data_IF_565491743644
#
_entry.id   IF_565491743644
#
_cell.length_a   1.000
_cell.length_b   1.000
_cell.length_c   1.000
_cell.angle_alpha   90.00
_cell.angle_beta   90.00
_cell.angle_gamma   90.00
#
_symmetry.space_group_name_H-M   'P 1'
#
loop_
_entity.id
_entity.type
_entity.pdbx_description
1 polymer ?
2 non-polymer ?
3 non-polymer ?
4 non-polymer ?
5 non-polymer ?
6 non-polymer ?
7 non-polymer ?
8 non-polymer ?
9 water ?
#
# COMPACT_ATOMS: atom_id res chain seq x y z
N UNK A 7 -12.48 10.80 -30.90
CA UNK A 7 -12.10 11.90 -29.92
C UNK A 7 -11.15 11.38 -28.79
N UNK A 8 -10.79 10.11 -28.88
CA UNK A 8 -10.33 9.26 -27.78
C UNK A 8 -9.10 9.75 -27.01
N UNK A 9 -9.16 9.74 -25.67
CA UNK A 9 -7.98 10.14 -24.86
C UNK A 9 -7.91 9.38 -23.50
N UNK A 10 -6.76 8.73 -23.30
CA UNK A 10 -6.51 7.75 -22.24
C UNK A 10 -5.66 8.39 -21.20
N UNK A 11 -6.02 8.17 -19.95
CA UNK A 11 -5.26 8.73 -18.84
C UNK A 11 -5.10 7.73 -17.72
N UNK A 12 -4.15 8.01 -16.85
CA UNK A 12 -3.95 7.11 -15.73
C UNK A 12 -4.07 7.91 -14.44
N UNK A 13 -4.91 7.43 -13.51
CA UNK A 13 -5.05 8.07 -12.18
C UNK A 13 -4.40 7.21 -11.09
N UNK A 14 -3.28 7.64 -10.53
CA UNK A 14 -2.66 6.90 -9.43
C UNK A 14 -3.24 7.40 -8.11
N UNK A 15 -3.68 6.48 -7.26
CA UNK A 15 -4.37 6.86 -6.01
C UNK A 15 -3.70 6.26 -4.79
N UNK A 16 -3.18 7.09 -3.92
CA UNK A 16 -2.50 6.56 -2.75
C UNK A 16 -3.39 6.85 -1.55
N UNK A 17 -3.27 6.06 -0.50
CA UNK A 17 -3.83 6.48 0.77
C UNK A 17 -3.27 7.90 0.98
N UNK A 18 -1.95 7.93 0.88
CA UNK A 18 -1.14 9.15 0.84
C UNK A 18 -0.31 9.32 2.11
N UNK A 19 0.63 10.26 2.06
CA UNK A 19 1.43 10.73 3.20
C UNK A 19 1.55 12.25 3.17
N UNK A 20 1.68 12.89 4.33
CA UNK A 20 1.92 14.35 4.34
C UNK A 20 3.30 14.72 4.86
N UNK A 21 4.08 13.69 5.21
CA UNK A 21 5.44 13.87 5.73
C UNK A 21 6.48 13.73 4.62
N UNK A 22 7.28 14.79 4.49
CA UNK A 22 8.29 14.99 3.44
C UNK A 22 9.18 13.75 3.23
N UNK A 23 9.65 13.15 4.35
CA UNK A 23 10.55 12.00 4.32
C UNK A 23 9.91 10.75 3.69
N UNK A 24 8.57 10.68 3.72
CA UNK A 24 7.80 9.57 3.16
C UNK A 24 7.35 9.73 1.67
N UNK A 25 7.10 10.96 1.19
CA UNK A 25 6.69 11.22 -0.24
C UNK A 25 7.59 10.69 -1.38
N UNK A 26 8.91 10.61 -1.16
CA UNK A 26 9.75 9.93 -2.16
C UNK A 26 9.27 8.57 -2.69
N UNK A 27 8.74 7.70 -1.83
CA UNK A 27 8.19 6.42 -2.32
C UNK A 27 7.02 6.57 -3.34
N UNK A 28 6.23 7.64 -3.22
CA UNK A 28 5.18 7.99 -4.21
C UNK A 28 5.79 8.41 -5.54
N UNK A 29 6.77 9.31 -5.48
CA UNK A 29 7.52 9.77 -6.66
C UNK A 29 8.23 8.61 -7.39
N UNK A 30 8.74 7.64 -6.64
CA UNK A 30 9.37 6.48 -7.24
C UNK A 30 8.31 5.68 -8.03
N UNK A 31 7.07 5.62 -7.51
CA UNK A 31 6.01 4.91 -8.22
C UNK A 31 5.60 5.65 -9.48
N UNK A 32 5.48 6.97 -9.39
CA UNK A 32 5.25 7.85 -10.54
C UNK A 32 6.25 7.61 -11.67
N UNK A 33 7.56 7.54 -11.35
CA UNK A 33 8.58 7.21 -12.37
C UNK A 33 8.36 5.87 -13.04
N UNK A 34 8.20 4.83 -12.22
CA UNK A 34 7.91 3.49 -12.72
C UNK A 34 6.75 3.56 -13.70
N UNK A 35 5.68 4.28 -13.38
CA UNK A 35 4.50 4.27 -14.29
C UNK A 35 4.80 4.96 -15.62
N UNK A 36 5.44 6.14 -15.52
CA UNK A 36 5.91 6.92 -16.66
C UNK A 36 6.84 6.09 -17.54
N UNK A 37 7.81 5.42 -16.93
CA UNK A 37 8.74 4.54 -17.65
C UNK A 37 8.03 3.41 -18.40
N UNK A 38 6.94 2.88 -17.83
CA UNK A 38 6.26 1.74 -18.46
C UNK A 38 5.19 2.15 -19.48
N UNK A 39 4.72 3.40 -19.39
CA UNK A 39 3.68 3.92 -20.29
C UNK A 39 4.03 5.37 -20.70
N UNK A 40 5.07 5.53 -21.57
CA UNK A 40 5.70 6.86 -21.73
C UNK A 40 4.76 7.91 -22.37
N UNK A 41 3.74 7.45 -23.07
CA UNK A 41 2.86 8.36 -23.77
C UNK A 41 1.44 8.52 -23.15
N UNK A 42 1.22 8.07 -21.90
CA UNK A 42 -0.08 8.19 -21.23
C UNK A 42 0.03 9.20 -20.10
N UNK A 43 -0.83 10.21 -20.10
CA UNK A 43 -0.79 11.15 -18.98
C UNK A 43 -1.13 10.48 -17.63
N UNK A 44 -0.39 10.89 -16.61
CA UNK A 44 -0.52 10.30 -15.28
C UNK A 44 -0.92 11.42 -14.31
N UNK A 45 -2.02 11.22 -13.59
CA UNK A 45 -2.48 12.14 -12.55
C UNK A 45 -2.53 11.42 -11.18
N UNK A 46 -2.51 12.21 -10.11
CA UNK A 46 -2.56 11.72 -8.71
C UNK A 46 -3.84 12.10 -7.96
N UNK A 47 -4.28 11.21 -7.07
CA UNK A 47 -5.32 11.54 -6.06
C UNK A 47 -5.05 10.78 -4.74
N UNK A 48 -5.76 11.15 -3.66
CA UNK A 48 -5.52 10.56 -2.31
C UNK A 48 -6.80 10.28 -1.62
N UNK A 49 -6.90 9.08 -1.04
CA UNK A 49 -8.15 8.65 -0.45
C UNK A 49 -8.36 9.19 0.96
N UNK A 50 -7.31 9.53 1.69
CA UNK A 50 -7.48 9.97 3.06
C UNK A 50 -7.85 11.49 3.18
N UNK A 51 -9.04 11.78 3.68
CA UNK A 51 -9.41 13.20 3.93
C UNK A 51 -8.38 14.02 4.76
N UNK A 52 -7.95 13.49 5.93
CA UNK A 52 -6.99 14.19 6.80
C UNK A 52 -5.68 14.48 6.07
N UNK A 53 -5.24 13.58 5.21
CA UNK A 53 -4.06 13.89 4.44
C UNK A 53 -4.23 14.95 3.32
N UNK A 54 -5.38 14.96 2.63
CA UNK A 54 -5.71 16.05 1.67
C UNK A 54 -5.76 17.37 2.40
N UNK A 55 -6.31 17.34 3.61
CA UNK A 55 -6.35 18.54 4.44
C UNK A 55 -4.95 19.05 4.82
N UNK A 56 -4.04 18.18 5.25
CA UNK A 56 -2.65 18.64 5.56
C UNK A 56 -1.90 19.07 4.33
N UNK A 57 -2.11 18.39 3.20
CA UNK A 57 -1.38 18.81 2.01
C UNK A 57 -1.91 20.18 1.54
N UNK A 58 -3.22 20.40 1.56
CA UNK A 58 -3.71 21.72 1.16
C UNK A 58 -3.14 22.77 2.12
N UNK A 59 -3.08 22.44 3.42
CA UNK A 59 -2.54 23.39 4.41
C UNK A 59 -1.11 23.81 4.09
N UNK A 60 -0.33 22.91 3.50
CA UNK A 60 1.02 23.26 3.08
C UNK A 60 1.10 23.85 1.67
N UNK A 61 -0.04 24.11 1.05
CA UNK A 61 -0.05 24.77 -0.25
C UNK A 61 0.15 23.84 -1.42
N UNK A 62 -0.13 22.55 -1.23
CA UNK A 62 0.10 21.54 -2.29
C UNK A 62 -1.31 21.12 -2.72
N UNK A 63 -1.57 21.11 -4.02
CA UNK A 63 -2.83 20.55 -4.56
C UNK A 63 -2.88 19.05 -4.21
N UNK A 64 -4.00 18.59 -3.67
CA UNK A 64 -4.16 17.17 -3.30
C UNK A 64 -5.61 16.76 -3.52
N UNK A 65 -6.00 16.51 -4.78
CA UNK A 65 -7.43 16.23 -5.05
C UNK A 65 -7.93 14.90 -4.51
N UNK A 66 -9.19 14.81 -4.10
CA UNK A 66 -9.81 13.52 -3.84
C UNK A 66 -10.02 12.85 -5.17
N UNK A 67 -10.32 11.53 -5.17
CA UNK A 67 -10.55 10.87 -6.46
C UNK A 67 -11.68 11.53 -7.28
N UNK A 68 -12.76 11.95 -6.62
CA UNK A 68 -13.84 12.74 -7.27
C UNK A 68 -13.34 14.04 -7.93
N UNK A 69 -12.58 14.89 -7.21
CA UNK A 69 -12.05 16.12 -7.80
C UNK A 69 -11.15 15.84 -9.02
N UNK A 70 -10.29 14.82 -8.87
CA UNK A 70 -9.37 14.42 -9.90
C UNK A 70 -10.11 14.00 -11.18
N UNK A 71 -11.13 13.14 -11.03
CA UNK A 71 -11.82 12.63 -12.20
C UNK A 71 -12.70 13.73 -12.82
N UNK A 72 -13.27 14.62 -12.01
CA UNK A 72 -14.04 15.75 -12.58
C UNK A 72 -13.12 16.67 -13.37
N UNK A 73 -11.89 16.88 -12.86
CA UNK A 73 -10.88 17.68 -13.53
C UNK A 73 -10.44 16.99 -14.81
N UNK A 74 -10.23 15.68 -14.74
CA UNK A 74 -9.82 14.94 -15.95
C UNK A 74 -10.92 14.95 -17.08
N UNK A 75 -12.20 14.85 -16.69
CA UNK A 75 -13.33 14.96 -17.63
C UNK A 75 -13.26 16.34 -18.31
N UNK A 76 -13.02 17.35 -17.50
CA UNK A 76 -12.80 18.70 -17.97
C UNK A 76 -11.60 18.88 -18.92
N UNK A 77 -10.51 18.16 -18.72
CA UNK A 77 -9.46 18.19 -19.72
C UNK A 77 -9.76 17.33 -20.98
N UNK A 78 -10.95 16.75 -21.13
CA UNK A 78 -11.18 15.96 -22.35
C UNK A 78 -10.74 14.47 -22.33
N UNK A 79 -10.23 13.94 -21.19
CA UNK A 79 -9.98 12.46 -21.09
C UNK A 79 -11.33 11.76 -21.29
N UNK A 80 -11.29 10.58 -21.93
CA UNK A 80 -12.45 9.74 -22.20
C UNK A 80 -12.32 8.37 -21.51
N UNK A 81 -11.07 7.88 -21.33
CA UNK A 81 -10.84 6.48 -20.83
C UNK A 81 -9.79 6.56 -19.77
N UNK A 82 -10.15 6.26 -18.52
CA UNK A 82 -9.17 6.46 -17.46
C UNK A 82 -8.97 5.16 -16.68
N UNK A 83 -7.72 4.80 -16.46
CA UNK A 83 -7.38 3.63 -15.67
C UNK A 83 -6.96 4.16 -14.31
N UNK A 84 -7.74 3.82 -13.28
CA UNK A 84 -7.46 4.21 -11.93
C UNK A 84 -6.63 3.08 -11.20
N UNK A 85 -5.44 3.35 -10.67
CA UNK A 85 -4.69 2.30 -9.93
C UNK A 85 -4.48 2.68 -8.48
N UNK A 86 -5.09 1.95 -7.55
CA UNK A 86 -4.77 2.30 -6.12
C UNK A 86 -3.47 1.70 -5.70
N UNK A 87 -2.80 2.41 -4.83
CA UNK A 87 -1.68 1.80 -4.14
C UNK A 87 -2.04 1.34 -2.76
N UNK A 88 -3.29 0.87 -2.58
CA UNK A 88 -3.71 0.14 -1.38
C UNK A 88 -3.17 -1.29 -1.41
N UNK A 89 -3.11 -1.86 -0.23
CA UNK A 89 -2.57 -3.19 -0.04
C UNK A 89 -3.64 -4.25 -0.14
N UNK A 90 -4.82 -3.91 0.36
CA UNK A 90 -5.95 -4.83 0.39
C UNK A 90 -7.18 -4.17 -0.20
N UNK A 91 -8.16 -4.97 -0.65
CA UNK A 91 -9.44 -4.43 -1.16
C UNK A 91 -10.43 -4.15 -0.04
N UNK A 92 -10.05 -3.27 0.88
CA UNK A 92 -10.93 -2.91 1.99
C UNK A 92 -11.86 -1.75 1.65
N UNK A 93 -12.19 -0.99 2.68
CA UNK A 93 -13.21 0.04 2.66
C UNK A 93 -12.85 1.16 1.64
N UNK A 94 -11.62 1.65 1.75
CA UNK A 94 -11.08 2.65 0.85
C UNK A 94 -11.01 2.20 -0.59
N UNK A 95 -10.51 0.99 -0.83
CA UNK A 95 -10.55 0.48 -2.19
C UNK A 95 -12.00 0.35 -2.74
N UNK A 96 -12.92 -0.18 -1.93
CA UNK A 96 -14.31 -0.25 -2.35
C UNK A 96 -14.91 1.16 -2.64
N UNK A 97 -14.55 2.17 -1.85
CA UNK A 97 -15.06 3.50 -2.05
C UNK A 97 -14.54 4.05 -3.36
N UNK A 98 -13.30 3.75 -3.64
CA UNK A 98 -12.70 4.15 -4.91
C UNK A 98 -13.38 3.50 -6.12
N UNK A 99 -13.88 2.30 -5.96
CA UNK A 99 -14.57 1.58 -7.02
C UNK A 99 -15.96 2.21 -7.24
N UNK A 100 -16.61 2.61 -6.16
CA UNK A 100 -17.91 3.25 -6.27
C UNK A 100 -17.76 4.60 -6.98
N UNK A 101 -16.71 5.32 -6.62
CA UNK A 101 -16.40 6.61 -7.20
C UNK A 101 -16.05 6.55 -8.68
N UNK A 102 -15.23 5.59 -9.06
CA UNK A 102 -14.99 5.38 -10.49
C UNK A 102 -16.27 5.04 -11.27
N UNK A 103 -17.10 4.13 -10.77
CA UNK A 103 -18.30 3.71 -11.48
C UNK A 103 -19.22 4.93 -11.64
N UNK A 104 -19.33 5.75 -10.59
CA UNK A 104 -20.17 6.95 -10.63
C UNK A 104 -19.79 7.93 -11.76
N UNK A 105 -18.50 8.07 -12.08
CA UNK A 105 -18.06 8.96 -13.13
C UNK A 105 -18.23 8.40 -14.53
N UNK A 106 -18.17 7.06 -14.68
CA UNK A 106 -18.20 6.55 -16.03
C UNK A 106 -19.61 6.66 -16.67
N UNK A 107 -19.64 7.20 -17.87
CA UNK A 107 -20.90 7.31 -18.56
C UNK A 107 -21.77 8.51 -18.25
N UNK A 108 -21.31 9.43 -17.38
CA UNK A 108 -21.97 10.73 -17.16
C UNK A 108 -21.91 11.56 -18.43
N UNK A 109 -22.96 12.36 -18.67
CA UNK A 109 -23.09 13.13 -19.93
C UNK A 109 -21.94 14.04 -20.28
N UNK A 110 -21.47 13.94 -21.51
CA UNK A 110 -20.29 14.72 -21.97
C UNK A 110 -19.01 14.45 -21.15
N UNK A 111 -19.00 13.38 -20.33
CA UNK A 111 -17.87 13.11 -19.43
C UNK A 111 -17.03 11.92 -19.91
N UNK A 112 -16.48 11.19 -18.93
CA UNK A 112 -15.65 10.00 -19.17
C UNK A 112 -16.52 8.86 -19.73
N UNK A 113 -16.02 8.21 -20.79
CA UNK A 113 -16.69 7.04 -21.38
C UNK A 113 -16.45 5.78 -20.52
N UNK A 114 -15.21 5.59 -20.08
CA UNK A 114 -14.79 4.36 -19.40
C UNK A 114 -13.77 4.64 -18.31
N UNK A 115 -14.04 4.15 -17.11
CA UNK A 115 -13.15 4.33 -16.00
C UNK A 115 -12.90 2.96 -15.39
N UNK A 116 -11.66 2.45 -15.45
CA UNK A 116 -11.39 1.09 -14.94
C UNK A 116 -10.60 1.23 -13.65
N UNK A 117 -10.63 0.19 -12.82
CA UNK A 117 -9.90 0.24 -11.54
C UNK A 117 -8.94 -0.96 -11.38
N UNK A 118 -7.67 -0.69 -11.12
CA UNK A 118 -6.72 -1.78 -10.90
C UNK A 118 -6.81 -2.33 -9.49
N UNK A 119 -6.64 -3.64 -9.36
CA UNK A 119 -6.67 -4.32 -8.05
C UNK A 119 -5.58 -3.78 -7.11
N UNK A 120 -5.85 -3.73 -5.79
CA UNK A 120 -4.77 -3.43 -4.83
C UNK A 120 -3.75 -4.58 -4.76
N UNK A 121 -2.77 -4.51 -3.86
CA UNK A 121 -1.63 -5.40 -3.93
C UNK A 121 -2.02 -6.87 -3.80
N UNK A 122 -2.77 -7.16 -2.75
CA UNK A 122 -3.25 -8.49 -2.47
C UNK A 122 -4.60 -8.66 -3.14
N UNK A 123 -4.60 -8.97 -4.44
CA UNK A 123 -5.82 -9.16 -5.17
C UNK A 123 -6.20 -10.61 -5.19
N UNK A 124 -5.67 -11.39 -6.11
CA UNK A 124 -5.99 -12.80 -6.09
C UNK A 124 -5.10 -13.61 -5.07
N UNK A 125 -5.40 -14.91 -4.92
CA UNK A 125 -4.47 -15.79 -4.21
C UNK A 125 -3.10 -15.88 -4.94
N UNK A 126 -3.10 -15.79 -6.28
CA UNK A 126 -1.86 -15.70 -7.06
C UNK A 126 -1.08 -14.39 -6.78
N UNK A 127 -1.76 -13.25 -6.65
CA UNK A 127 -1.08 -12.02 -6.14
C UNK A 127 -0.50 -12.27 -4.74
N UNK A 128 -1.28 -12.91 -3.87
CA UNK A 128 -0.87 -13.06 -2.45
C UNK A 128 0.44 -13.85 -2.34
N UNK A 129 0.59 -14.87 -3.15
CA UNK A 129 1.77 -15.66 -3.24
C UNK A 129 2.92 -14.87 -3.87
N UNK A 130 2.60 -14.03 -4.85
CA UNK A 130 3.62 -13.17 -5.48
C UNK A 130 4.09 -12.08 -4.48
N UNK A 131 3.17 -11.56 -3.68
CA UNK A 131 3.52 -10.56 -2.63
C UNK A 131 4.47 -11.19 -1.62
N UNK A 132 4.11 -12.38 -1.12
CA UNK A 132 4.98 -13.12 -0.17
C UNK A 132 6.41 -13.23 -0.72
N UNK A 133 6.56 -13.64 -1.98
CA UNK A 133 7.87 -13.73 -2.64
C UNK A 133 8.56 -12.41 -2.78
N UNK A 134 7.82 -11.37 -3.16
CA UNK A 134 8.39 -10.04 -3.27
C UNK A 134 8.86 -9.49 -1.91
N UNK A 135 8.07 -9.75 -0.86
CA UNK A 135 8.44 -9.30 0.49
C UNK A 135 9.80 -9.95 0.87
N UNK A 136 9.90 -11.26 0.64
CA UNK A 136 11.13 -11.98 0.93
C UNK A 136 12.32 -11.33 0.17
N UNK A 137 12.10 -11.00 -1.10
CA UNK A 137 13.15 -10.42 -1.91
C UNK A 137 13.48 -9.01 -1.37
N UNK A 138 12.53 -8.37 -0.70
CA UNK A 138 12.78 -6.99 -0.25
C UNK A 138 13.56 -6.93 1.07
N UNK A 139 13.77 -8.05 1.76
CA UNK A 139 14.34 -8.02 3.12
C UNK A 139 15.72 -7.40 3.13
N UNK A 140 16.07 -6.71 4.24
CA UNK A 140 17.40 -6.12 4.29
C UNK A 140 18.49 -7.24 4.25
N UNK A 141 19.59 -6.98 3.54
CA UNK A 141 20.73 -7.92 3.42
C UNK A 141 21.31 -8.27 4.77
N UNK A 142 21.19 -7.39 5.74
CA UNK A 142 21.75 -7.73 7.05
C UNK A 142 20.90 -8.62 7.93
N UNK A 143 19.61 -8.80 7.58
CA UNK A 143 18.75 -9.74 8.28
C UNK A 143 19.38 -11.15 8.15
N UNK A 144 19.52 -11.87 9.27
CA UNK A 144 20.12 -13.19 9.23
C UNK A 144 19.08 -14.30 9.15
N UNK A 145 19.43 -15.44 8.52
CA UNK A 145 18.45 -16.55 8.54
C UNK A 145 18.07 -16.87 9.98
N UNK A 146 16.82 -17.21 10.21
CA UNK A 146 16.38 -17.46 11.56
C UNK A 146 15.87 -16.20 12.27
N UNK A 147 16.25 -14.98 11.85
CA UNK A 147 15.75 -13.81 12.57
C UNK A 147 14.33 -13.42 12.12
N UNK A 148 13.36 -13.40 13.04
CA UNK A 148 12.02 -13.13 12.56
C UNK A 148 11.89 -11.74 11.97
N UNK A 149 10.96 -11.60 11.04
CA UNK A 149 10.59 -10.32 10.44
C UNK A 149 9.10 -10.17 10.68
N UNK A 150 8.68 -9.04 11.26
CA UNK A 150 7.27 -8.69 11.42
C UNK A 150 6.90 -7.66 10.36
N UNK A 151 5.96 -8.00 9.51
CA UNK A 151 5.46 -7.05 8.55
C UNK A 151 4.26 -6.38 9.18
N UNK A 152 4.24 -5.06 9.20
CA UNK A 152 3.12 -4.35 9.80
C UNK A 152 2.07 -3.88 8.76
N UNK A 153 0.89 -4.47 8.76
CA UNK A 153 -0.23 -3.95 7.95
C UNK A 153 -1.15 -3.01 8.76
N UNK A 154 -2.04 -2.29 8.06
CA UNK A 154 -2.94 -1.33 8.74
C UNK A 154 -3.94 -2.11 9.62
N UNK A 155 -4.65 -3.06 9.00
CA UNK A 155 -5.78 -3.72 9.66
C UNK A 155 -7.05 -2.87 9.43
N UNK A 156 -8.21 -3.52 9.39
CA UNK A 156 -9.48 -2.85 9.16
C UNK A 156 -10.61 -3.67 9.73
N UNK A 157 -11.72 -3.03 10.14
CA UNK A 157 -12.92 -3.85 10.44
C UNK A 157 -13.60 -4.42 9.18
N UNK A 158 -13.30 -3.90 7.99
CA UNK A 158 -13.83 -4.46 6.72
C UNK A 158 -13.50 -5.96 6.56
N UNK A 159 -14.36 -6.73 5.85
CA UNK A 159 -14.03 -8.15 5.63
C UNK A 159 -12.66 -8.42 4.92
N UNK A 160 -12.15 -7.46 4.15
CA UNK A 160 -10.86 -7.67 3.45
C UNK A 160 -9.66 -7.82 4.43
N UNK A 161 -9.91 -7.58 5.72
CA UNK A 161 -8.92 -7.83 6.76
C UNK A 161 -8.39 -9.28 6.67
N UNK A 162 -9.21 -10.19 6.17
CA UNK A 162 -8.86 -11.60 6.02
C UNK A 162 -7.60 -11.77 5.13
N UNK A 163 -7.21 -10.69 4.38
CA UNK A 163 -6.00 -10.73 3.58
C UNK A 163 -4.73 -10.82 4.40
N UNK A 164 -4.76 -10.31 5.63
CA UNK A 164 -3.57 -10.41 6.45
C UNK A 164 -3.26 -11.84 6.92
N UNK A 165 -4.23 -12.52 7.55
CA UNK A 165 -3.97 -13.92 7.82
C UNK A 165 -3.76 -14.77 6.55
N UNK A 166 -4.43 -14.40 5.43
CA UNK A 166 -4.18 -15.09 4.14
C UNK A 166 -2.70 -14.97 3.74
N UNK A 167 -2.17 -13.77 3.85
CA UNK A 167 -0.79 -13.51 3.49
C UNK A 167 0.16 -14.27 4.42
N UNK A 168 -0.20 -14.35 5.70
CA UNK A 168 0.64 -15.06 6.69
C UNK A 168 0.85 -16.55 6.26
N UNK A 169 -0.25 -17.21 5.84
CA UNK A 169 -0.22 -18.50 5.17
C UNK A 169 0.87 -18.57 4.10
N UNK A 170 0.86 -17.61 3.15
CA UNK A 170 1.81 -17.66 2.04
C UNK A 170 3.24 -17.44 2.48
N UNK A 171 3.46 -16.48 3.38
CA UNK A 171 4.78 -16.21 3.92
C UNK A 171 5.35 -17.45 4.64
N UNK A 172 4.51 -18.18 5.36
CA UNK A 172 5.04 -19.27 6.17
C UNK A 172 5.51 -20.40 5.26
N UNK A 173 4.85 -20.54 4.09
CA UNK A 173 5.22 -21.55 3.09
C UNK A 173 6.66 -21.26 2.68
N UNK A 174 7.13 -20.03 2.85
CA UNK A 174 8.48 -19.66 2.46
C UNK A 174 9.47 -19.67 3.62
N UNK A 175 9.02 -19.31 4.81
CA UNK A 175 9.93 -19.09 5.92
C UNK A 175 9.09 -19.10 7.16
N UNK A 176 9.33 -20.04 8.11
CA UNK A 176 8.49 -20.09 9.32
C UNK A 176 8.62 -18.84 10.20
N UNK A 177 9.68 -18.05 10.01
CA UNK A 177 9.91 -16.88 10.89
C UNK A 177 9.41 -15.53 10.36
N UNK A 178 8.67 -15.53 9.25
CA UNK A 178 8.10 -14.27 8.73
C UNK A 178 6.69 -14.17 9.28
N UNK A 179 6.39 -13.05 9.92
CA UNK A 179 5.15 -12.87 10.66
C UNK A 179 4.36 -11.65 10.16
N UNK A 180 3.03 -11.72 10.23
CA UNK A 180 2.20 -10.54 9.86
C UNK A 180 1.47 -10.02 11.10
N UNK A 181 1.53 -8.70 11.31
CA UNK A 181 0.80 -8.07 12.42
C UNK A 181 0.08 -6.83 11.92
N UNK A 182 -0.92 -6.36 12.64
CA UNK A 182 -1.61 -5.17 12.15
C UNK A 182 -1.88 -4.27 13.35
N UNK A 183 -2.04 -2.99 13.05
CA UNK A 183 -2.32 -1.96 14.05
C UNK A 183 -3.78 -2.10 14.54
N UNK A 184 -4.71 -2.39 13.64
CA UNK A 184 -6.13 -2.34 13.96
C UNK A 184 -6.92 -3.60 13.66
N UNK A 185 -6.31 -4.68 13.19
CA UNK A 185 -7.09 -5.85 12.87
C UNK A 185 -6.44 -7.09 13.41
N UNK A 186 -6.50 -8.13 12.59
CA UNK A 186 -6.03 -9.46 12.95
C UNK A 186 -5.08 -9.91 11.83
N UNK A 187 -3.90 -10.48 12.15
CA UNK A 187 -3.43 -10.72 13.56
C UNK A 187 -3.10 -9.44 14.30
N UNK A 188 -3.24 -9.45 15.61
CA UNK A 188 -2.89 -8.29 16.39
C UNK A 188 -1.41 -8.31 16.75
N UNK A 189 -0.88 -7.18 17.23
CA UNK A 189 0.48 -7.18 17.80
C UNK A 189 0.68 -8.18 18.96
N UNK A 190 -0.32 -8.36 19.83
CA UNK A 190 -0.26 -9.40 20.86
C UNK A 190 -0.08 -10.78 20.26
N UNK A 191 -0.82 -11.09 19.19
CA UNK A 191 -0.62 -12.35 18.45
C UNK A 191 0.81 -12.46 17.98
N UNK A 192 1.40 -11.37 17.48
CA UNK A 192 2.76 -11.43 17.01
C UNK A 192 3.69 -11.67 18.20
N UNK A 193 3.47 -10.99 19.33
CA UNK A 193 4.39 -11.25 20.43
C UNK A 193 4.32 -12.69 20.92
N UNK A 194 3.12 -13.26 21.00
CA UNK A 194 3.03 -14.70 21.34
C UNK A 194 3.79 -15.56 20.29
N UNK A 195 3.74 -15.22 18.99
CA UNK A 195 4.60 -15.94 17.99
C UNK A 195 6.08 -15.78 18.30
N UNK A 196 6.48 -14.59 18.71
CA UNK A 196 7.90 -14.34 19.01
C UNK A 196 8.37 -15.12 20.25
N UNK A 197 7.51 -15.28 21.27
CA UNK A 197 7.88 -15.94 22.50
C UNK A 197 8.15 -17.41 22.28
N UNK A 198 7.35 -18.08 21.45
CA UNK A 198 7.60 -19.50 21.20
C UNK A 198 8.89 -19.65 20.38
N UNK A 199 9.30 -18.63 19.64
CA UNK A 199 10.50 -18.80 18.83
C UNK A 199 11.73 -18.37 19.63
N UNK A 200 11.54 -17.81 20.84
CA UNK A 200 12.61 -17.19 21.69
C UNK A 200 13.60 -16.28 20.93
N UNK A 201 13.08 -15.52 19.97
CA UNK A 201 13.88 -14.68 19.09
C UNK A 201 14.57 -13.55 19.85
N UNK A 202 15.88 -13.32 19.63
CA UNK A 202 16.58 -12.19 20.25
C UNK A 202 16.68 -10.89 19.43
N UNK A 203 16.60 -11.01 18.10
CA UNK A 203 16.66 -9.89 17.18
C UNK A 203 15.48 -10.06 16.21
N UNK A 204 14.67 -9.02 16.10
CA UNK A 204 13.48 -9.05 15.30
C UNK A 204 13.50 -7.82 14.38
N UNK A 205 13.26 -8.01 13.08
CA UNK A 205 13.11 -6.92 12.07
C UNK A 205 11.63 -6.47 11.95
N UNK A 206 11.37 -5.18 11.78
CA UNK A 206 9.97 -4.72 11.56
C UNK A 206 9.93 -3.95 10.26
N UNK A 207 9.02 -4.34 9.38
CA UNK A 207 8.87 -3.69 8.07
C UNK A 207 7.44 -3.35 7.82
N UNK A 208 7.19 -2.12 7.31
CA UNK A 208 5.79 -1.73 6.99
C UNK A 208 5.33 -2.57 5.78
N UNK A 209 4.07 -2.94 5.81
CA UNK A 209 3.45 -3.62 4.71
C UNK A 209 2.81 -2.57 3.78
N UNK A 210 2.64 -1.32 4.25
CA UNK A 210 1.97 -0.34 3.41
C UNK A 210 2.90 0.26 2.37
N UNK A 211 2.32 0.89 1.35
CA UNK A 211 3.11 1.44 0.23
C UNK A 211 4.16 2.43 0.70
N UNK A 212 3.78 3.34 1.61
CA UNK A 212 4.69 4.31 2.17
C UNK A 212 4.85 4.12 3.67
N UNK A 213 6.06 4.36 4.17
CA UNK A 213 6.36 4.33 5.60
C UNK A 213 5.84 5.62 6.18
N UNK A 214 4.54 5.61 6.52
CA UNK A 214 3.89 6.81 7.02
C UNK A 214 3.90 6.96 8.52
N UNK A 215 2.82 7.52 9.07
CA UNK A 215 2.75 7.80 10.50
C UNK A 215 2.62 6.54 11.38
N UNK A 216 1.84 5.56 10.96
CA UNK A 216 1.80 4.23 11.61
C UNK A 216 3.20 3.57 11.68
N UNK A 217 3.98 3.66 10.61
CA UNK A 217 5.35 3.15 10.59
C UNK A 217 6.30 3.91 11.52
N UNK A 218 6.16 5.22 11.60
CA UNK A 218 7.13 6.06 12.32
C UNK A 218 6.78 6.15 13.79
N UNK A 219 5.50 6.00 14.09
CA UNK A 219 4.97 6.17 15.41
C UNK A 219 4.54 4.89 16.06
N UNK A 220 3.63 4.13 15.44
CA UNK A 220 3.11 2.87 16.05
C UNK A 220 4.10 1.69 15.98
N UNK A 221 4.82 1.56 14.86
CA UNK A 221 5.80 0.54 14.69
C UNK A 221 7.13 0.91 15.35
N UNK A 222 7.67 2.11 15.06
CA UNK A 222 9.05 2.48 15.44
C UNK A 222 9.15 3.71 16.35
N UNK A 223 8.03 4.17 16.86
CA UNK A 223 8.09 5.37 17.74
C UNK A 223 8.95 5.25 19.00
N UNK A 224 9.31 6.41 19.56
CA UNK A 224 9.93 6.52 20.87
C UNK A 224 8.97 6.27 22.03
N UNK A 225 7.69 6.46 21.85
CA UNK A 225 6.79 6.27 22.99
C UNK A 225 6.63 4.78 23.40
N UNK A 226 6.09 4.59 24.60
CA UNK A 226 6.07 3.27 25.25
C UNK A 226 5.27 2.24 24.50
N UNK A 227 4.19 2.66 23.85
CA UNK A 227 3.32 1.68 23.23
C UNK A 227 3.74 1.36 21.79
N UNK A 228 4.81 1.94 21.27
CA UNK A 228 5.28 1.52 19.98
C UNK A 228 5.75 0.05 20.00
N UNK A 229 5.66 -0.59 18.84
CA UNK A 229 6.20 -1.98 18.65
C UNK A 229 7.66 -2.09 19.09
N UNK A 230 8.53 -1.19 18.66
CA UNK A 230 9.93 -1.37 19.04
C UNK A 230 10.08 -1.17 20.58
N UNK A 231 9.38 -0.19 21.15
CA UNK A 231 9.43 0.01 22.60
C UNK A 231 8.96 -1.20 23.37
N UNK A 232 7.89 -1.82 22.91
CA UNK A 232 7.36 -3.01 23.57
C UNK A 232 8.34 -4.20 23.45
N UNK A 233 8.98 -4.35 22.30
CA UNK A 233 9.97 -5.40 22.12
C UNK A 233 11.22 -5.18 22.97
N UNK A 234 11.70 -3.94 23.06
CA UNK A 234 12.83 -3.60 23.94
C UNK A 234 12.53 -3.94 25.42
N UNK A 235 11.29 -3.71 25.85
CA UNK A 235 10.95 -4.03 27.25
C UNK A 235 11.02 -5.53 27.48
N UNK A 236 10.76 -6.31 26.45
CA UNK A 236 10.99 -7.74 26.68
C UNK A 236 12.34 -8.27 26.21
N UNK A 237 13.33 -7.38 26.11
CA UNK A 237 14.72 -7.79 25.89
C UNK A 237 15.09 -8.19 24.46
N UNK A 238 14.18 -7.86 23.54
CA UNK A 238 14.41 -8.10 22.11
C UNK A 238 15.06 -6.88 21.44
N UNK A 239 16.13 -7.12 20.69
CA UNK A 239 16.72 -6.09 19.83
C UNK A 239 15.81 -5.90 18.61
N UNK A 240 15.05 -4.81 18.60
CA UNK A 240 14.14 -4.48 17.49
C UNK A 240 14.89 -3.72 16.39
N UNK A 241 14.75 -4.14 15.14
CA UNK A 241 15.42 -3.46 14.05
C UNK A 241 14.34 -2.86 13.09
N UNK A 242 13.81 -1.68 13.39
CA UNK A 242 12.73 -1.21 12.45
C UNK A 242 13.29 -0.73 11.13
N UNK A 243 12.59 -0.99 10.03
CA UNK A 243 13.07 -0.55 8.71
C UNK A 243 12.04 0.36 8.09
N UNK A 244 12.35 1.64 7.98
CA UNK A 244 11.37 2.63 7.50
C UNK A 244 11.33 2.81 5.97
N UNK A 245 10.92 1.77 5.25
CA UNK A 245 10.77 1.84 3.83
C UNK A 245 9.41 1.20 3.53
N UNK A 246 8.57 1.94 2.80
CA UNK A 246 7.29 1.39 2.41
C UNK A 246 7.52 0.35 1.35
N UNK A 247 6.53 -0.48 1.11
CA UNK A 247 6.70 -1.51 0.10
C UNK A 247 6.84 -0.95 -1.33
N UNK A 248 6.34 0.27 -1.59
CA UNK A 248 6.50 0.92 -2.89
C UNK A 248 7.97 1.15 -3.25
N UNK A 249 8.88 1.09 -2.29
CA UNK A 249 10.32 1.21 -2.59
C UNK A 249 10.88 -0.02 -3.19
N UNK A 250 10.22 -1.17 -2.99
CA UNK A 250 10.72 -2.38 -3.59
C UNK A 250 10.28 -2.58 -5.03
N UNK A 251 11.23 -2.85 -5.91
CA UNK A 251 10.89 -3.12 -7.28
C UNK A 251 10.06 -4.35 -7.41
N UNK A 252 10.36 -5.38 -6.62
CA UNK A 252 9.63 -6.66 -6.74
C UNK A 252 8.16 -6.47 -6.29
N UNK A 253 7.91 -5.70 -5.25
CA UNK A 253 6.53 -5.38 -4.85
C UNK A 253 5.84 -4.46 -5.85
N UNK A 254 6.54 -3.41 -6.31
CA UNK A 254 5.94 -2.41 -7.22
C UNK A 254 5.51 -3.05 -8.48
N UNK A 255 6.27 -4.07 -8.91
CA UNK A 255 5.94 -4.80 -10.15
C UNK A 255 4.54 -5.37 -10.15
N UNK A 256 4.00 -5.72 -8.96
CA UNK A 256 2.65 -6.28 -8.81
C UNK A 256 1.54 -5.19 -9.03
N UNK A 257 1.71 -4.00 -8.43
CA UNK A 257 0.89 -2.85 -8.75
C UNK A 257 0.91 -2.52 -10.26
N UNK A 258 2.11 -2.49 -10.86
CA UNK A 258 2.27 -2.28 -12.34
C UNK A 258 1.50 -3.27 -13.19
N UNK A 259 1.50 -4.54 -12.80
CA UNK A 259 0.77 -5.57 -13.56
C UNK A 259 -0.73 -5.28 -13.45
N UNK A 260 -1.15 -4.79 -12.27
CA UNK A 260 -2.55 -4.49 -12.04
C UNK A 260 -2.99 -3.30 -12.89
N UNK A 261 -2.09 -2.33 -13.04
CA UNK A 261 -2.33 -1.21 -13.87
C UNK A 261 -2.40 -1.70 -15.33
N UNK A 262 -1.49 -2.56 -15.78
CA UNK A 262 -1.66 -3.13 -17.13
C UNK A 262 -3.00 -3.79 -17.34
N UNK A 263 -3.51 -4.51 -16.36
CA UNK A 263 -4.79 -5.20 -16.56
C UNK A 263 -5.90 -4.16 -16.70
N UNK A 264 -5.82 -3.08 -15.91
CA UNK A 264 -6.86 -2.04 -15.90
C UNK A 264 -6.89 -1.23 -17.23
N UNK A 265 -5.73 -0.86 -17.76
CA UNK A 265 -5.58 -0.32 -19.12
C UNK A 265 -6.18 -1.24 -20.18
N UNK A 266 -5.90 -2.54 -20.09
CA UNK A 266 -6.48 -3.47 -21.07
C UNK A 266 -8.01 -3.55 -20.93
N UNK A 267 -8.55 -3.41 -19.72
CA UNK A 267 -10.00 -3.38 -19.53
C UNK A 267 -10.71 -2.12 -20.13
N UNK A 268 -9.95 -1.13 -20.55
CA UNK A 268 -10.52 0.02 -21.26
C UNK A 268 -10.87 -0.33 -22.71
N UNK A 269 -10.40 -1.51 -23.18
CA UNK A 269 -10.10 -1.91 -24.59
C UNK A 269 -8.86 -1.17 -25.06
X LIG B 1 -16.44 -5.29 -6.28
X LIG B 1 -13.30 -7.55 -3.29
X LIG B 1 -16.37 -7.71 0.44
X LIG B 1 -19.20 -4.79 -2.30
X LIG B 1 -15.32 -5.91 -5.77
X LIG B 1 -14.10 -6.18 -6.51
X LIG B 1 -13.25 -6.79 -5.65
X LIG B 1 -13.89 -6.93 -4.37
X LIG B 1 -11.82 -7.29 -5.89
X LIG B 1 -13.86 -5.79 -8.01
X LIG B 1 -15.15 -5.98 -8.85
X LIG B 1 -15.14 -7.13 -9.85
X LIG B 1 -15.84 -7.02 -10.93
X LIG B 1 -14.47 -8.18 -9.59
X LIG B 1 -13.90 -7.88 -2.09
X LIG B 1 -13.34 -8.79 -1.12
X LIG B 1 -14.17 -8.84 -0.07
X LIG B 1 -15.28 -7.96 -0.33
X LIG B 1 -12.02 -9.56 -1.28
X LIG B 1 -13.96 -9.70 1.20
X LIG B 1 -12.80 -10.34 1.41
X LIG B 1 -17.37 -6.88 -0.02
X LIG B 1 -18.48 -6.44 0.80
X LIG B 1 -19.25 -5.64 0.06
X LIG B 1 -18.66 -5.55 -1.27
X LIG B 1 -18.70 -6.85 2.27
X LIG B 1 -20.57 -4.93 0.49
X LIG B 1 -20.86 -4.68 1.78
X LIG B 1 -18.80 -4.69 -3.61
X LIG B 1 -19.55 -4.05 -4.67
X LIG B 1 -18.68 -4.18 -5.93
X LIG B 1 -17.50 -4.91 -5.50
X LIG B 1 -20.92 -3.35 -4.52
X LIG B 1 -18.99 -3.69 -7.37
X LIG B 1 -20.09 -4.54 -8.03
X LIG B 1 -20.15 -5.94 -7.46
X LIG B 1 -20.89 -6.15 -6.42
X LIG B 1 -19.43 -6.80 -8.09
X LIG B 1 -15.15 -6.39 -4.47
X LIG B 1 -15.09 -7.40 -1.56
X LIG B 1 -17.50 -6.32 -1.29
X LIG B 1 -17.61 -5.18 -4.14
X LIG B 1 -16.21 -6.19 -2.92
X LIG C 1 -4.78 4.11 10.68
X LIG D 1 -9.62 -0.16 4.77
X LIG D 1 -9.81 0.60 3.52
X LIG D 1 -10.63 -1.18 5.05
X LIG D 1 -8.27 -0.74 4.61
X LIG D 1 -9.78 0.79 5.90
X LIG E 1 -2.10 0.82 2.29
X LIG E 1 -0.86 0.56 1.51
X LIG E 1 -1.95 0.40 3.69
X LIG E 1 -2.37 2.26 2.14
X LIG E 1 -3.28 0.07 1.80
X LIG F 1 -13.22 -2.42 -14.08
X LIG F 1 -13.39 -3.11 -15.34
X LIG F 1 -13.95 -3.07 -13.00
X LIG F 1 -11.80 -2.34 -13.68
X LIG F 1 -13.92 -1.13 -14.20
X LIG G 1 15.55 -17.34 2.60
X LIG G 1 15.32 -16.52 1.48
X LIG G 1 14.23 -17.72 3.26
X LIG G 1 13.64 -16.54 3.80
X LIG G 1 14.53 -18.74 4.38
X LIG G 1 13.68 -19.90 4.40
X LIG H 1 6.02 -22.49 12.67
X LIG H 1 7.05 -23.44 12.67
X LIG H 1 5.58 -22.38 11.21
X LIG H 1 5.19 -21.07 10.93
X LIG H 1 4.37 -23.20 10.87
X LIG H 1 3.19 -22.50 11.16
X LIG I 1 -9.24 9.85 7.38
X LIG I 1 -8.16 10.62 6.92
X LIG I 1 -10.42 10.09 6.45
X LIG I 1 -11.65 10.27 7.15
X LIG I 1 -10.53 8.95 5.44
X LIG I 1 -11.23 9.44 4.31
X LIG J 1 19.80 -3.69 2.28
X LIG J 1 19.61 -4.98 1.64
X LIG J 1 20.53 -3.87 3.55
X LIG J 1 20.61 -2.89 1.37
X LIG J 1 18.51 -3.05 2.58
X LIG K 1 13.97 -4.63 -4.31
X LIG K 1 13.03 -5.46 -5.08
X LIG K 1 13.52 -4.51 -2.91
X LIG K 1 15.27 -5.31 -4.33
X LIG K 1 14.08 -3.28 -4.91
X LIG L 1 1.18 10.54 7.28
X LIG L 1 2.35 10.76 6.44
X LIG L 1 0.93 9.08 7.31
X LIG L 1 1.48 10.94 8.66
X LIG L 1 0.06 11.32 6.74
X LIG M 1 -0.15 5.98 7.72
X LIG M 1 -0.70 5.03 6.79
X LIG M 1 -1.19 6.45 8.63
X LIG M 1 0.87 5.26 8.46
X LIG M 1 0.49 7.14 7.09
X LIG N 1 0.41 15.29 -18.87
X LIG N 1 1.57 14.91 -19.68
X LIG N 1 0.11 14.20 -17.94
X LIG N 1 0.68 16.46 -18.05
X LIG N 1 -0.70 15.54 -19.79
X LIG O 1 -1.63 -2.46 5.02
X LIG P 1 25.27 -11.10 16.31
X LIG Q 1 -5.70 4.67 12.12
X LIG Q 1 -5.02 5.89 12.59
#
# INVERSE_FOLDING_TARGET
GHGAPKAQKTGILLVAFGTSVEEARPALDKMGDRVRAAHPDIPVRWAYTAKMIRAKLRAEGIAAPSPAEALAGMAEEGFTHVAVQSLHTIPGEEFHGLLETAHAFQGLPKGLTRVSVGLPLIGTTADAEAVAEALVASLPADRKPGEPVVFMGHGTPHPADICYPGLQYYLWRLDPDLLVGTVEGSPSFDNVMAELDVRKAKRVWLMPLMAVAGDHARNDMAGDEDDSWTSQLARRGIEAKPVLHGTAESDAVAAIWLRHLDDALARLN
HEM CHA CHB CHC CHD C1A C2A C3A C4A CMA CAA CBA CGA O1A O2A C1B C2B C3B C4B CMB CAB CBB C1C C2C C3C C4C CMC CAC CBC C1D C2D C3D C4D CMD CAD CBD CGD O1D O2D NA NB NC ND FE
CO CO
SO4 S O1 O2 O3 O4
SO4 S O1 O2 O3 O4
SO4 S O1 O2 O3 O4
GOL C1 O1 C2 O2 C3 O3
GOL C1 O1 C2 O2 C3 O3
GOL C1 O1 C2 O2 C3 O3
SO4 S O1 O2 O3 O4
SO4 S O1 O2 O3 O4
SO4 S O1 O2 O3 O4
SO4 S O1 O2 O3 O4
SO4 S O1 O2 O3 O4
NA NA
CL CL
PER O1 O2
#
